data_IF_827765267644
#
_entry.id   IF_827765267644
#
_cell.length_a   1.000
_cell.length_b   1.000
_cell.length_c   1.000
_cell.angle_alpha   90.00
_cell.angle_beta   90.00
_cell.angle_gamma   90.00
#
_symmetry.space_group_name_H-M   'P 1'
#
loop_
_entity.id
_entity.type
_entity.pdbx_description
1 polymer ?
2 polymer ?
3 non-polymer ?
4 non-polymer ?
5 non-polymer ?
6 water ?
#
# COMPACT_ATOMS: atom_id res chain seq x y z
N UNK A 1 2.41 14.23 -12.71
CA UNK A 1 1.43 15.26 -12.44
C UNK A 1 0.01 14.70 -12.65
N UNK A 2 -0.94 15.42 -12.00
CA UNK A 2 -2.35 14.99 -12.06
C UNK A 2 -3.05 15.52 -13.32
N UNK A 3 -3.65 14.62 -14.09
CA UNK A 3 -4.41 14.99 -15.22
C UNK A 3 -5.81 15.39 -14.83
N UNK A 4 -6.60 15.92 -15.73
CA UNK A 4 -8.03 16.21 -15.45
C UNK A 4 -8.73 14.92 -15.04
N UNK A 5 -8.35 13.79 -15.70
CA UNK A 5 -8.95 12.50 -15.34
C UNK A 5 -8.60 12.15 -13.91
N UNK A 6 -7.34 12.33 -13.52
CA UNK A 6 -6.98 12.00 -12.12
C UNK A 6 -7.74 12.87 -11.14
N UNK A 7 -7.86 14.16 -11.43
CA UNK A 7 -8.53 15.10 -10.49
C UNK A 7 -9.99 14.72 -10.31
N UNK A 8 -10.68 14.38 -11.44
CA UNK A 8 -12.06 14.02 -11.34
C UNK A 8 -12.22 12.74 -10.56
N UNK A 9 -11.31 11.77 -10.74
CA UNK A 9 -11.40 10.48 -10.02
C UNK A 9 -11.19 10.69 -8.54
N UNK A 10 -10.23 11.57 -8.18
CA UNK A 10 -10.00 11.81 -6.72
C UNK A 10 -11.18 12.49 -6.13
N UNK A 11 -11.73 13.52 -6.81
CA UNK A 11 -12.95 14.22 -6.27
C UNK A 11 -14.10 13.26 -6.15
N UNK A 12 -14.31 12.39 -7.17
CA UNK A 12 -15.47 11.48 -7.08
C UNK A 12 -15.28 10.47 -5.94
N UNK A 13 -14.07 9.93 -5.75
CA UNK A 13 -13.82 9.00 -4.61
C UNK A 13 -14.03 9.71 -3.28
N UNK A 14 -13.47 10.91 -3.10
CA UNK A 14 -13.64 11.62 -1.81
C UNK A 14 -15.12 11.98 -1.58
N UNK A 15 -15.83 12.29 -2.67
CA UNK A 15 -17.25 12.55 -2.52
C UNK A 15 -17.98 11.36 -1.90
N UNK A 16 -17.54 10.12 -2.24
CA UNK A 16 -18.15 8.93 -1.68
C UNK A 16 -17.67 8.55 -0.30
N UNK A 17 -16.37 8.72 -0.03
CA UNK A 17 -15.84 8.14 1.21
C UNK A 17 -15.59 9.19 2.30
N UNK A 18 -15.65 10.49 1.91
CA UNK A 18 -15.33 11.57 2.92
C UNK A 18 -16.19 11.59 4.16
N UNK A 19 -17.44 10.99 4.03
CA UNK A 19 -18.31 10.85 5.18
C UNK A 19 -17.59 10.16 6.35
N UNK A 20 -16.61 9.30 6.03
CA UNK A 20 -15.91 8.56 7.09
C UNK A 20 -14.52 9.06 7.36
N UNK A 21 -14.25 10.33 6.98
CA UNK A 21 -12.93 11.00 7.15
C UNK A 21 -12.31 10.72 8.51
N UNK A 22 -13.10 11.00 9.56
CA UNK A 22 -12.53 10.85 10.93
C UNK A 22 -12.06 9.43 11.17
N UNK A 23 -12.91 8.45 10.83
CA UNK A 23 -12.57 7.06 11.05
C UNK A 23 -11.37 6.65 10.22
N UNK A 24 -11.32 7.10 8.98
CA UNK A 24 -10.15 6.78 8.12
C UNK A 24 -8.87 7.29 8.77
N UNK A 25 -8.92 8.54 9.31
CA UNK A 25 -7.69 9.10 9.91
C UNK A 25 -7.29 8.35 11.16
N UNK A 26 -8.28 8.01 12.03
CA UNK A 26 -7.89 7.29 13.23
C UNK A 26 -7.22 5.98 12.87
N UNK A 27 -7.83 5.29 11.91
CA UNK A 27 -7.29 3.94 11.56
C UNK A 27 -5.92 4.07 10.85
N UNK A 28 -5.77 5.06 9.98
CA UNK A 28 -4.45 5.22 9.28
C UNK A 28 -3.31 5.54 10.24
N UNK A 29 -3.56 6.50 11.17
CA UNK A 29 -2.54 6.82 12.12
C UNK A 29 -2.24 5.67 13.07
N UNK A 30 -3.33 4.98 13.48
CA UNK A 30 -3.17 3.82 14.37
C UNK A 30 -2.24 2.79 13.74
N UNK A 31 -2.47 2.46 12.47
CA UNK A 31 -1.69 1.52 11.71
C UNK A 31 -0.27 2.00 11.53
N UNK A 32 -0.13 3.27 11.25
CA UNK A 32 1.23 3.76 11.04
C UNK A 32 2.05 3.55 12.31
N UNK A 33 1.51 3.92 13.46
CA UNK A 33 2.35 3.81 14.70
C UNK A 33 2.65 2.38 15.02
N UNK A 34 1.77 1.42 14.76
CA UNK A 34 1.98 0.02 15.11
C UNK A 34 2.88 -0.68 14.09
N UNK A 35 2.63 -0.48 12.82
CA UNK A 35 3.35 -1.16 11.76
C UNK A 35 4.70 -0.55 11.46
N UNK A 36 4.84 0.74 11.67
CA UNK A 36 6.08 1.47 11.40
C UNK A 36 6.48 2.18 12.72
N UNK A 37 6.94 1.41 13.69
CA UNK A 37 7.17 2.00 15.02
C UNK A 37 8.18 3.14 15.07
N UNK A 38 9.01 3.33 14.05
CA UNK A 38 9.94 4.46 13.99
C UNK A 38 9.11 5.75 14.03
N UNK A 39 7.84 5.73 13.62
CA UNK A 39 7.04 6.92 13.63
C UNK A 39 6.47 7.28 15.00
N UNK A 40 6.46 6.37 15.96
CA UNK A 40 5.82 6.71 17.22
C UNK A 40 6.46 7.89 17.95
N UNK A 41 7.78 8.00 17.80
CA UNK A 41 8.51 9.08 18.53
C UNK A 41 7.88 10.43 18.26
N UNK A 42 7.36 10.69 17.07
CA UNK A 42 6.82 11.99 16.69
C UNK A 42 5.56 12.37 17.46
N UNK A 43 4.89 11.35 18.03
CA UNK A 43 3.64 11.58 18.78
C UNK A 43 3.83 11.37 20.26
N UNK A 44 5.06 11.11 20.72
CA UNK A 44 5.31 10.71 22.09
C UNK A 44 5.07 11.76 23.15
N UNK A 45 4.89 12.99 22.74
CA UNK A 45 4.54 14.04 23.71
C UNK A 45 3.08 13.86 24.10
N UNK A 46 2.26 13.10 23.36
CA UNK A 46 0.86 12.94 23.76
C UNK A 46 0.75 12.06 25.00
N UNK A 47 -0.24 12.22 25.86
CA UNK A 47 -0.39 11.39 27.05
C UNK A 47 -0.72 9.92 26.73
N UNK A 48 -1.21 9.66 25.50
CA UNK A 48 -1.53 8.26 25.20
C UNK A 48 -1.21 7.99 23.72
N UNK A 49 -0.24 7.09 23.46
CA UNK A 49 0.13 6.71 22.10
C UNK A 49 -0.13 5.19 21.91
N UNK A 50 -0.92 4.59 22.81
CA UNK A 50 -1.27 3.16 22.74
C UNK A 50 -2.53 2.94 21.90
N UNK A 51 -2.72 1.69 21.45
CA UNK A 51 -3.92 1.42 20.63
C UNK A 51 -5.19 1.86 21.31
N UNK A 52 -6.04 2.53 20.56
CA UNK A 52 -7.30 2.99 21.10
C UNK A 52 -7.15 4.41 21.65
N UNK A 53 -5.95 5.02 21.63
CA UNK A 53 -5.85 6.34 22.22
C UNK A 53 -6.77 7.44 21.73
N UNK A 54 -7.33 8.24 22.62
CA UNK A 54 -8.20 9.38 22.20
C UNK A 54 -7.30 10.41 21.55
N UNK A 55 -5.98 10.47 21.80
CA UNK A 55 -5.14 11.43 21.12
C UNK A 55 -4.96 11.03 19.64
N UNK A 56 -4.74 9.73 19.40
CA UNK A 56 -4.62 9.27 18.02
C UNK A 56 -5.96 9.54 17.31
N UNK A 57 -7.09 9.27 18.02
CA UNK A 57 -8.37 9.52 17.32
C UNK A 57 -8.54 10.99 16.98
N UNK A 58 -8.23 11.90 17.91
CA UNK A 58 -8.39 13.32 17.67
C UNK A 58 -7.44 13.77 16.53
N UNK A 59 -6.20 13.28 16.54
CA UNK A 59 -5.26 13.71 15.47
C UNK A 59 -5.67 13.11 14.12
N UNK A 60 -6.25 11.93 14.14
CA UNK A 60 -6.69 11.33 12.83
C UNK A 60 -7.70 12.22 12.18
N UNK A 61 -8.54 12.94 12.95
CA UNK A 61 -9.52 13.84 12.31
C UNK A 61 -8.73 14.96 11.60
N UNK A 62 -7.68 15.47 12.23
CA UNK A 62 -6.89 16.55 11.61
C UNK A 62 -6.18 16.10 10.36
N UNK A 63 -5.57 14.91 10.37
CA UNK A 63 -4.83 14.41 9.23
C UNK A 63 -5.79 14.33 8.00
N UNK A 64 -6.99 13.75 8.20
CA UNK A 64 -7.87 13.60 7.01
C UNK A 64 -8.45 14.95 6.70
N UNK A 65 -8.52 15.91 7.60
CA UNK A 65 -8.90 17.28 7.24
C UNK A 65 -7.77 17.80 6.35
N UNK A 66 -6.50 17.47 6.53
CA UNK A 66 -5.43 17.91 5.62
C UNK A 66 -5.61 17.25 4.26
N UNK A 67 -6.01 15.98 4.20
CA UNK A 67 -6.28 15.33 2.91
C UNK A 67 -7.47 16.02 2.23
N UNK A 68 -8.53 16.33 3.00
CA UNK A 68 -9.70 17.04 2.38
C UNK A 68 -9.22 18.42 1.84
N UNK A 69 -8.33 19.09 2.59
CA UNK A 69 -7.80 20.36 2.08
C UNK A 69 -7.05 20.11 0.78
N UNK A 70 -6.22 19.05 0.72
CA UNK A 70 -5.51 18.74 -0.50
C UNK A 70 -6.46 18.43 -1.66
N UNK A 71 -7.61 17.74 -1.44
CA UNK A 71 -8.57 17.53 -2.52
C UNK A 71 -9.08 18.90 -2.99
N UNK A 72 -9.40 19.80 -2.04
CA UNK A 72 -9.86 21.15 -2.51
C UNK A 72 -8.79 21.89 -3.28
N UNK A 73 -7.54 21.72 -2.91
CA UNK A 73 -6.41 22.47 -3.50
C UNK A 73 -5.74 21.63 -4.57
N UNK A 74 -6.43 20.62 -5.11
CA UNK A 74 -5.76 19.67 -6.02
C UNK A 74 -5.16 20.30 -7.27
N UNK A 75 -5.68 21.50 -7.64
CA UNK A 75 -5.10 22.15 -8.83
C UNK A 75 -3.76 22.78 -8.53
N UNK A 76 -3.41 22.97 -7.26
CA UNK A 76 -2.14 23.63 -6.91
C UNK A 76 -1.78 23.23 -5.48
N UNK A 77 -1.22 22.00 -5.36
CA UNK A 77 -0.97 21.48 -4.03
C UNK A 77 0.16 22.17 -3.34
N UNK A 78 1.12 22.67 -4.09
CA UNK A 78 2.23 23.42 -3.46
C UNK A 78 1.70 24.61 -2.68
N UNK A 79 0.89 25.44 -3.35
CA UNK A 79 0.40 26.62 -2.64
C UNK A 79 -0.58 26.17 -1.57
N UNK A 80 -1.44 25.20 -1.84
CA UNK A 80 -2.49 24.81 -0.89
C UNK A 80 -1.97 24.22 0.38
N UNK A 81 -0.85 23.48 0.33
CA UNK A 81 -0.30 22.78 1.49
C UNK A 81 0.96 23.46 2.02
N UNK A 82 1.27 24.67 1.57
CA UNK A 82 2.49 25.34 2.06
C UNK A 82 2.56 25.45 3.58
N UNK A 83 1.49 25.85 4.23
CA UNK A 83 1.53 26.00 5.70
C UNK A 83 1.73 24.67 6.36
N UNK A 84 1.09 23.64 5.82
CA UNK A 84 1.32 22.31 6.43
C UNK A 84 2.75 21.85 6.14
N UNK A 85 3.34 22.19 5.03
CA UNK A 85 4.74 21.83 4.76
C UNK A 85 5.61 22.54 5.77
N UNK A 86 5.39 23.85 6.02
CA UNK A 86 6.22 24.58 7.00
C UNK A 86 6.13 23.95 8.39
N UNK A 87 4.89 23.56 8.76
CA UNK A 87 4.67 22.95 10.07
C UNK A 87 5.45 21.64 10.21
N UNK A 88 5.38 20.75 9.22
CA UNK A 88 6.09 19.49 9.36
C UNK A 88 7.61 19.66 9.22
N UNK A 89 8.06 20.60 8.37
CA UNK A 89 9.51 20.76 8.21
C UNK A 89 10.18 21.51 9.32
N UNK A 90 9.58 22.60 9.76
CA UNK A 90 10.22 23.51 10.70
C UNK A 90 9.75 23.40 12.11
N UNK A 91 8.44 23.35 12.35
CA UNK A 91 7.99 23.31 13.71
C UNK A 91 8.13 21.89 14.24
N UNK A 92 7.78 20.86 13.47
CA UNK A 92 7.81 19.45 13.91
C UNK A 92 9.04 18.66 13.57
N UNK A 93 9.68 19.09 12.50
CA UNK A 93 10.88 18.39 12.01
C UNK A 93 10.65 16.92 11.77
N UNK A 94 9.48 16.56 11.15
CA UNK A 94 9.21 15.18 10.76
C UNK A 94 10.05 14.83 9.56
N UNK A 95 10.84 13.74 9.64
CA UNK A 95 11.68 13.35 8.49
C UNK A 95 10.81 13.11 7.28
N UNK A 96 11.09 13.69 6.12
CA UNK A 96 10.16 13.61 4.99
C UNK A 96 10.01 12.20 4.41
N UNK A 97 10.91 11.27 4.80
CA UNK A 97 10.74 9.87 4.31
C UNK A 97 9.48 9.25 4.89
N UNK A 98 8.88 9.84 5.90
CA UNK A 98 7.70 9.23 6.50
C UNK A 98 6.40 9.52 5.74
N UNK A 99 6.35 10.55 4.86
CA UNK A 99 5.10 10.83 4.19
C UNK A 99 4.59 9.66 3.40
N UNK A 100 5.48 8.94 2.70
CA UNK A 100 5.01 7.79 1.89
C UNK A 100 4.44 6.69 2.77
N UNK A 101 4.91 6.57 4.02
CA UNK A 101 4.41 5.55 4.95
C UNK A 101 2.99 5.85 5.28
N UNK A 102 2.66 7.12 5.65
CA UNK A 102 1.25 7.42 5.98
C UNK A 102 0.39 7.27 4.76
N UNK A 103 0.90 7.65 3.56
CA UNK A 103 0.11 7.50 2.34
C UNK A 103 -0.26 6.06 2.11
N UNK A 104 0.66 5.11 2.29
CA UNK A 104 0.34 3.70 2.15
C UNK A 104 -0.71 3.25 3.16
N UNK A 105 -0.57 3.73 4.41
CA UNK A 105 -1.56 3.35 5.46
C UNK A 105 -2.92 3.88 5.08
N UNK A 106 -3.02 5.10 4.50
CA UNK A 106 -4.30 5.65 4.07
C UNK A 106 -4.91 4.73 2.97
N UNK A 107 -4.07 4.32 2.01
CA UNK A 107 -4.62 3.39 0.96
C UNK A 107 -5.12 2.10 1.57
N UNK A 108 -4.36 1.55 2.52
CA UNK A 108 -4.82 0.28 3.17
C UNK A 108 -6.15 0.49 3.88
N UNK A 109 -6.29 1.60 4.62
CA UNK A 109 -7.50 1.83 5.36
C UNK A 109 -8.67 1.98 4.40
N UNK A 110 -8.51 2.82 3.37
CA UNK A 110 -9.62 3.00 2.41
C UNK A 110 -10.00 1.65 1.80
N UNK A 111 -9.02 0.79 1.49
CA UNK A 111 -9.32 -0.52 0.95
C UNK A 111 -10.15 -1.35 1.94
N UNK A 112 -9.79 -1.32 3.24
CA UNK A 112 -10.56 -2.08 4.21
C UNK A 112 -12.01 -1.60 4.36
N UNK A 113 -12.23 -0.29 4.20
CA UNK A 113 -13.53 0.30 4.48
C UNK A 113 -14.43 0.48 3.27
N UNK A 114 -13.82 0.65 2.09
CA UNK A 114 -14.58 0.91 0.89
C UNK A 114 -14.11 0.02 -0.23
N UNK A 115 -14.15 -1.28 -0.08
CA UNK A 115 -13.63 -2.20 -1.12
C UNK A 115 -14.37 -2.01 -2.45
N UNK A 116 -15.65 -1.66 -2.50
CA UNK A 116 -16.31 -1.52 -3.78
C UNK A 116 -15.88 -0.25 -4.53
N UNK A 117 -15.77 0.85 -3.76
CA UNK A 117 -15.38 2.11 -4.41
C UNK A 117 -13.91 2.18 -4.75
N UNK A 118 -13.06 1.47 -3.98
CA UNK A 118 -11.64 1.60 -4.19
C UNK A 118 -11.11 0.63 -5.24
N UNK A 119 -11.59 0.89 -6.46
CA UNK A 119 -11.19 0.09 -7.61
C UNK A 119 -9.73 0.34 -8.00
N UNK A 120 -9.19 -0.48 -8.88
CA UNK A 120 -7.83 -0.17 -9.37
C UNK A 120 -7.76 1.21 -10.02
N UNK A 121 -8.80 1.62 -10.71
CA UNK A 121 -8.77 2.98 -11.38
C UNK A 121 -8.83 4.06 -10.34
N UNK A 122 -9.61 3.84 -9.27
CA UNK A 122 -9.62 4.87 -8.18
C UNK A 122 -8.23 4.92 -7.53
N UNK A 123 -7.64 3.74 -7.37
CA UNK A 123 -6.34 3.63 -6.73
C UNK A 123 -5.21 4.28 -7.52
N UNK A 124 -5.14 4.13 -8.86
CA UNK A 124 -4.03 4.77 -9.55
C UNK A 124 -4.10 6.27 -9.40
N UNK A 125 -5.30 6.88 -9.55
CA UNK A 125 -5.37 8.34 -9.42
C UNK A 125 -5.14 8.77 -7.99
N UNK A 126 -5.64 8.02 -6.99
CA UNK A 126 -5.40 8.44 -5.60
C UNK A 126 -3.93 8.31 -5.25
N UNK A 127 -3.25 7.27 -5.79
CA UNK A 127 -1.84 7.12 -5.47
C UNK A 127 -1.03 8.27 -6.10
N UNK A 128 -1.40 8.63 -7.37
CA UNK A 128 -0.68 9.79 -7.97
C UNK A 128 -0.96 11.06 -7.13
N UNK A 129 -2.19 11.22 -6.66
CA UNK A 129 -2.54 12.38 -5.81
C UNK A 129 -1.75 12.35 -4.50
N UNK A 130 -1.66 11.20 -3.84
CA UNK A 130 -0.92 11.18 -2.56
C UNK A 130 0.57 11.41 -2.78
N UNK A 131 1.13 10.99 -3.93
CA UNK A 131 2.52 11.32 -4.28
C UNK A 131 2.61 12.85 -4.40
N UNK A 132 1.61 13.49 -5.01
CA UNK A 132 1.65 14.96 -5.15
C UNK A 132 1.52 15.62 -3.77
N UNK A 133 0.72 15.07 -2.87
CA UNK A 133 0.58 15.58 -1.52
C UNK A 133 1.95 15.48 -0.83
N UNK A 134 2.61 14.30 -0.95
CA UNK A 134 3.95 14.17 -0.29
C UNK A 134 4.93 15.17 -0.86
N UNK A 135 4.88 15.40 -2.19
CA UNK A 135 5.86 16.35 -2.75
C UNK A 135 5.54 17.78 -2.29
N UNK A 136 4.26 18.12 -2.16
CA UNK A 136 3.91 19.46 -1.65
C UNK A 136 4.31 19.59 -0.20
N UNK A 137 4.11 18.50 0.63
CA UNK A 137 4.55 18.58 2.03
C UNK A 137 6.04 18.68 2.11
N UNK A 138 6.79 18.17 1.12
CA UNK A 138 8.24 18.26 1.11
C UNK A 138 8.67 19.66 0.68
N UNK A 139 7.84 20.56 0.28
CA UNK A 139 8.30 21.87 -0.26
C UNK A 139 9.24 22.67 0.60
N UNK A 140 9.00 22.72 1.91
CA UNK A 140 9.83 23.60 2.77
C UNK A 140 11.04 22.88 3.35
N UNK A 141 11.28 21.60 2.92
CA UNK A 141 12.42 20.89 3.52
C UNK A 141 13.79 21.25 3.01
N UNK A 142 14.00 21.65 1.76
CA UNK A 142 15.37 21.98 1.32
C UNK A 142 15.41 22.84 0.05
N UNK B 1 15.47 -12.26 8.93
CA UNK B 1 14.26 -12.07 9.73
C UNK B 1 14.11 -13.11 10.85
N UNK B 2 13.63 -12.65 11.99
CA UNK B 2 13.31 -13.27 13.25
C UNK B 2 11.78 -13.30 13.34
N UNK B 3 11.17 -14.37 13.79
CA UNK B 3 9.70 -14.44 13.84
C UNK B 3 9.17 -14.75 15.23
N UNK B 4 8.16 -14.05 15.67
CA UNK B 4 7.51 -14.39 16.94
C UNK B 4 6.47 -15.47 16.68
N UNK B 5 6.08 -16.20 17.73
CA UNK B 5 5.02 -17.24 17.58
C UNK B 5 3.75 -16.54 17.13
N UNK B 6 3.43 -15.39 17.65
CA UNK B 6 2.22 -14.71 17.23
C UNK B 6 2.26 -14.37 15.74
N UNK B 7 3.41 -13.89 15.22
CA UNK B 7 3.52 -13.63 13.78
C UNK B 7 3.33 -14.89 12.98
N UNK B 8 3.93 -16.01 13.42
CA UNK B 8 3.79 -17.29 12.73
C UNK B 8 2.31 -17.67 12.69
N UNK B 9 1.56 -17.51 13.78
CA UNK B 9 0.16 -17.89 13.84
C UNK B 9 -0.66 -17.02 12.91
N UNK B 10 -0.37 -15.66 12.91
CA UNK B 10 -1.09 -14.79 11.99
C UNK B 10 -0.86 -15.16 10.53
N UNK B 11 0.39 -15.39 10.13
CA UNK B 11 0.67 -15.74 8.74
C UNK B 11 0.00 -17.05 8.37
N UNK B 12 0.13 -18.05 9.27
CA UNK B 12 -0.52 -19.35 8.96
C UNK B 12 -1.99 -19.20 8.76
N UNK B 13 -2.68 -18.40 9.64
CA UNK B 13 -4.15 -18.19 9.56
C UNK B 13 -4.52 -17.46 8.27
N UNK B 14 -3.73 -16.44 7.87
CA UNK B 14 -4.01 -15.75 6.60
C UNK B 14 -3.98 -16.74 5.44
N UNK B 15 -2.90 -17.57 5.36
CA UNK B 15 -2.83 -18.46 4.20
C UNK B 15 -3.86 -19.57 4.22
N UNK B 16 -4.27 -19.99 5.41
CA UNK B 16 -5.24 -21.06 5.52
C UNK B 16 -6.60 -20.62 5.01
N UNK B 17 -6.89 -19.32 5.10
CA UNK B 17 -8.20 -18.82 4.65
C UNK B 17 -8.15 -18.03 3.33
N UNK B 18 -6.98 -17.98 2.71
CA UNK B 18 -6.82 -17.28 1.44
C UNK B 18 -7.54 -17.89 0.28
N UNK B 19 -8.34 -17.19 -0.46
CA UNK B 19 -8.95 -17.75 -1.69
C UNK B 19 -7.98 -17.28 -2.79
N UNK B 20 -7.03 -18.12 -3.13
CA UNK B 20 -6.04 -17.74 -4.12
C UNK B 20 -6.65 -17.37 -5.47
N UNK B 21 -7.72 -18.05 -5.83
CA UNK B 21 -8.33 -17.78 -7.12
C UNK B 21 -9.00 -16.41 -7.20
N UNK B 22 -9.22 -15.80 -6.05
CA UNK B 22 -9.80 -14.46 -5.98
C UNK B 22 -8.71 -13.42 -5.80
N UNK B 23 -7.92 -13.61 -4.73
CA UNK B 23 -6.88 -12.60 -4.46
C UNK B 23 -5.81 -12.51 -5.51
N UNK B 24 -5.34 -13.64 -6.07
CA UNK B 24 -4.24 -13.63 -7.02
C UNK B 24 -4.56 -12.80 -8.27
N UNK B 25 -5.61 -13.07 -8.98
CA UNK B 25 -5.97 -12.28 -10.18
C UNK B 25 -6.17 -10.84 -9.79
N UNK B 26 -6.81 -10.54 -8.66
CA UNK B 26 -7.06 -9.13 -8.30
C UNK B 26 -5.77 -8.37 -8.03
N UNK B 27 -4.85 -9.01 -7.30
CA UNK B 27 -3.61 -8.34 -6.95
C UNK B 27 -2.78 -8.04 -8.18
N UNK B 28 -2.65 -8.99 -9.12
CA UNK B 28 -1.81 -8.73 -10.28
C UNK B 28 -2.52 -7.72 -11.19
N UNK B 29 -3.83 -7.86 -11.36
CA UNK B 29 -4.52 -6.86 -12.24
C UNK B 29 -4.43 -5.47 -11.64
N UNK B 30 -4.51 -5.36 -10.30
CA UNK B 30 -4.41 -4.06 -9.65
C UNK B 30 -3.00 -3.50 -9.91
N UNK B 31 -1.96 -4.33 -9.80
CA UNK B 31 -0.64 -3.81 -10.08
C UNK B 31 -0.52 -3.33 -11.52
N UNK B 32 -1.13 -4.06 -12.47
CA UNK B 32 -1.01 -3.67 -13.89
C UNK B 32 -1.75 -2.35 -14.14
N UNK B 33 -2.73 -1.98 -13.32
CA UNK B 33 -3.42 -0.70 -13.49
C UNK B 33 -2.71 0.42 -12.74
N UNK B 34 -2.29 0.18 -11.49
CA UNK B 34 -1.65 1.23 -10.69
C UNK B 34 -0.23 1.51 -11.10
N UNK B 35 0.49 0.48 -11.58
CA UNK B 35 1.91 0.65 -11.99
C UNK B 35 1.97 0.08 -13.39
N UNK B 36 1.36 0.76 -14.34
CA UNK B 36 1.12 0.15 -15.69
C UNK B 36 2.37 -0.14 -16.50
N UNK B 37 3.52 0.37 -16.13
CA UNK B 37 4.74 -0.04 -16.79
C UNK B 37 5.07 -1.49 -16.50
N UNK B 38 4.45 -2.13 -15.53
CA UNK B 38 4.64 -3.56 -15.29
C UNK B 38 3.92 -4.39 -16.36
N UNK B 39 3.04 -3.80 -17.18
CA UNK B 39 2.36 -4.54 -18.26
C UNK B 39 3.35 -5.05 -19.30
N UNK B 40 4.50 -4.39 -19.48
CA UNK B 40 5.41 -4.77 -20.57
C UNK B 40 5.96 -6.17 -20.44
N UNK B 41 5.86 -6.81 -19.31
CA UNK B 41 6.33 -8.21 -19.18
C UNK B 41 5.32 -9.20 -19.59
N UNK B 42 4.09 -8.76 -19.77
CA UNK B 42 3.05 -9.73 -20.11
C UNK B 42 2.30 -9.37 -21.40
N UNK B 43 3.08 -8.73 -22.26
CA UNK B 43 2.54 -8.28 -23.55
C UNK B 43 2.08 -9.45 -24.44
N UNK B 44 2.27 -10.72 -24.07
CA UNK B 44 1.83 -11.82 -24.92
C UNK B 44 0.62 -12.51 -24.32
N UNK B 45 0.18 -11.99 -23.18
CA UNK B 45 -0.94 -12.48 -22.43
C UNK B 45 -2.25 -12.14 -23.08
N UNK B 46 -2.18 -11.50 -24.29
CA UNK B 46 -3.52 -11.22 -24.84
C UNK B 46 -3.80 -9.74 -24.47
N UNK B 47 -5.01 -9.42 -24.89
CA UNK B 47 -5.57 -8.05 -24.73
C UNK B 47 -5.83 -7.75 -23.25
N UNK B 48 -5.23 -6.72 -22.71
CA UNK B 48 -4.62 -5.68 -21.97
C UNK B 48 -4.59 -4.20 -22.36
N UNK B 49 -5.12 -3.43 -23.30
CA UNK B 49 -4.74 -2.01 -23.24
C UNK B 49 -5.55 -1.25 -22.17
N UNK B 50 -6.71 -1.80 -21.79
CA UNK B 50 -7.48 -1.08 -20.77
C UNK B 50 -7.73 -1.91 -19.50
N UNK B 51 -8.21 -1.22 -18.49
CA UNK B 51 -8.48 -1.79 -17.16
C UNK B 51 -9.60 -2.79 -17.18
N UNK B 52 -10.65 -2.68 -17.96
CA UNK B 52 -11.65 -3.75 -17.96
C UNK B 52 -10.96 -4.99 -18.55
N UNK B 53 -10.11 -4.79 -19.53
CA UNK B 53 -9.22 -5.60 -20.36
C UNK B 53 -8.36 -6.41 -19.39
N UNK B 54 -7.49 -5.69 -18.70
CA UNK B 54 -6.57 -6.26 -17.70
C UNK B 54 -7.28 -7.12 -16.64
N UNK B 55 -8.36 -6.53 -16.07
CA UNK B 55 -9.09 -7.17 -14.97
C UNK B 55 -9.53 -8.54 -15.54
N UNK B 56 -10.39 -8.74 -16.48
CA UNK B 56 -10.92 -9.96 -17.10
C UNK B 56 -9.93 -10.87 -17.89
N UNK B 57 -8.66 -10.48 -18.00
CA UNK B 57 -7.88 -11.41 -18.82
C UNK B 57 -7.55 -12.69 -18.09
N UNK B 58 -7.91 -13.86 -18.69
CA UNK B 58 -7.68 -15.15 -18.00
C UNK B 58 -6.23 -15.48 -17.89
N UNK B 59 -5.40 -14.93 -18.77
CA UNK B 59 -3.95 -15.16 -18.62
C UNK B 59 -3.40 -14.43 -17.38
N UNK B 60 -3.86 -13.17 -17.24
CA UNK B 60 -3.43 -12.39 -16.06
C UNK B 60 -3.95 -13.11 -14.81
N UNK B 61 -5.19 -13.64 -14.84
CA UNK B 61 -5.74 -14.33 -13.70
C UNK B 61 -4.88 -15.56 -13.37
N UNK B 62 -4.62 -16.36 -14.36
CA UNK B 62 -3.85 -17.59 -14.06
C UNK B 62 -2.48 -17.24 -13.51
N UNK B 63 -1.85 -16.15 -14.02
CA UNK B 63 -0.54 -15.77 -13.53
C UNK B 63 -0.57 -15.18 -12.13
N UNK B 64 -1.65 -14.42 -11.80
CA UNK B 64 -1.73 -13.86 -10.44
C UNK B 64 -1.88 -15.00 -9.46
N UNK B 65 -2.59 -16.07 -9.82
CA UNK B 65 -2.76 -17.25 -8.95
C UNK B 65 -1.40 -17.92 -8.77
N UNK B 66 -0.64 -18.03 -9.85
CA UNK B 66 0.73 -18.58 -9.75
C UNK B 66 1.63 -17.73 -8.83
N UNK B 67 1.54 -16.42 -8.91
CA UNK B 67 2.35 -15.59 -8.02
C UNK B 67 1.99 -15.81 -6.57
N UNK B 68 0.67 -15.84 -6.32
CA UNK B 68 0.27 -16.00 -4.91
C UNK B 68 0.69 -17.34 -4.39
N UNK B 69 0.63 -18.43 -5.18
CA UNK B 69 1.07 -19.72 -4.74
C UNK B 69 2.61 -19.69 -4.63
N UNK B 70 3.29 -18.78 -5.29
CA UNK B 70 4.75 -18.68 -5.18
C UNK B 70 5.08 -18.21 -3.77
N UNK B 71 4.12 -17.65 -3.00
CA UNK B 71 4.38 -17.27 -1.58
C UNK B 71 4.37 -18.49 -0.68
N UNK B 72 3.76 -19.60 -1.14
CA UNK B 72 3.58 -20.78 -0.25
C UNK B 72 4.88 -21.30 0.25
N UNK B 73 5.89 -21.37 -0.62
CA UNK B 73 7.19 -21.95 -0.21
C UNK B 73 7.75 -21.13 0.90
N UNK B 74 7.53 -19.80 0.83
CA UNK B 74 8.08 -18.97 1.91
C UNK B 74 7.33 -19.14 3.21
N UNK B 75 5.99 -19.16 3.14
CA UNK B 75 5.19 -19.24 4.39
C UNK B 75 5.35 -20.60 5.04
N UNK B 76 5.67 -21.63 4.29
CA UNK B 76 5.83 -22.95 4.89
C UNK B 76 7.18 -23.07 5.59
N UNK B 77 8.15 -22.21 5.38
CA UNK B 77 9.45 -22.30 6.16
C UNK B 77 10.00 -20.84 6.18
N UNK B 78 9.33 -20.09 7.07
CA UNK B 78 9.77 -18.71 7.08
C UNK B 78 11.18 -18.54 7.53
N UNK B 79 11.81 -19.48 8.21
CA UNK B 79 13.19 -19.22 8.60
C UNK B 79 14.14 -19.41 7.44
N UNK B 80 13.69 -19.88 6.31
CA UNK B 80 14.62 -20.09 5.19
C UNK B 80 14.12 -19.36 3.97
N UNK B 81 13.39 -18.27 4.12
CA UNK B 81 12.90 -17.57 2.90
C UNK B 81 14.01 -17.13 1.96
N UNK B 82 15.12 -16.64 2.48
CA UNK B 82 16.20 -16.12 1.63
C UNK B 82 16.65 -17.23 0.68
N UNK B 83 16.86 -18.43 1.16
CA UNK B 83 17.26 -19.50 0.26
C UNK B 83 16.08 -20.16 -0.41
N UNK B 84 14.83 -19.93 -0.07
CA UNK B 84 13.75 -20.59 -0.77
C UNK B 84 13.43 -19.96 -2.13
N UNK B 85 13.83 -18.76 -2.44
CA UNK B 85 13.55 -18.11 -3.72
C UNK B 85 14.74 -17.97 -4.65
N UNK B 86 15.86 -18.65 -4.42
CA UNK B 86 17.03 -18.40 -5.30
C UNK B 86 16.76 -18.59 -6.78
N UNK B 87 16.09 -19.71 -7.08
CA UNK B 87 15.80 -20.00 -8.50
C UNK B 87 14.81 -19.02 -9.02
N UNK B 88 13.82 -18.61 -8.22
CA UNK B 88 12.85 -17.63 -8.73
C UNK B 88 13.51 -16.28 -8.97
N UNK B 89 14.45 -15.91 -8.12
CA UNK B 89 15.18 -14.61 -8.25
C UNK B 89 15.99 -14.62 -9.55
N UNK B 90 16.72 -15.71 -9.80
CA UNK B 90 17.50 -15.87 -11.03
C UNK B 90 16.61 -15.78 -12.26
N UNK B 91 15.45 -16.43 -12.26
CA UNK B 91 14.53 -16.36 -13.38
C UNK B 91 14.06 -14.94 -13.67
N UNK B 92 13.54 -14.25 -12.64
CA UNK B 92 13.08 -12.85 -12.83
C UNK B 92 14.24 -11.96 -13.22
N UNK B 93 15.49 -12.13 -12.76
CA UNK B 93 16.55 -11.26 -13.18
C UNK B 93 17.07 -11.52 -14.59
N UNK B 94 17.55 -12.76 -14.74
CA UNK B 94 18.25 -13.10 -15.96
C UNK B 94 17.42 -13.54 -17.15
N UNK B 95 16.29 -14.15 -16.86
CA UNK B 95 15.49 -14.55 -18.03
C UNK B 95 14.43 -13.50 -18.35
N UNK B 96 13.78 -13.02 -17.27
CA UNK B 96 12.69 -12.08 -17.50
C UNK B 96 13.05 -10.63 -17.43
N UNK B 97 14.19 -10.28 -16.86
CA UNK B 97 14.64 -8.90 -16.74
C UNK B 97 13.61 -8.02 -16.06
N UNK B 98 13.01 -8.55 -15.02
CA UNK B 98 12.06 -7.69 -14.28
C UNK B 98 12.84 -6.76 -13.36
N UNK B 99 12.55 -5.46 -13.51
CA UNK B 99 13.31 -4.56 -12.63
C UNK B 99 12.98 -4.79 -11.16
N UNK B 100 13.96 -4.81 -10.28
CA UNK B 100 13.65 -5.21 -8.89
C UNK B 100 12.75 -4.33 -8.06
N UNK B 101 12.65 -3.05 -8.42
CA UNK B 101 11.72 -2.24 -7.62
C UNK B 101 10.31 -2.76 -7.82
N UNK B 102 9.99 -3.51 -8.88
CA UNK B 102 8.65 -3.93 -9.13
C UNK B 102 8.11 -4.96 -8.15
N UNK B 103 9.00 -5.76 -7.50
CA UNK B 103 8.51 -6.71 -6.52
C UNK B 103 7.75 -6.02 -5.35
N UNK B 104 8.32 -4.86 -4.89
CA UNK B 104 7.66 -4.11 -3.82
C UNK B 104 6.31 -3.57 -4.30
N UNK B 105 6.20 -3.11 -5.54
CA UNK B 105 4.92 -2.57 -6.08
C UNK B 105 3.90 -3.65 -6.05
N UNK B 106 4.21 -4.88 -6.56
CA UNK B 106 3.19 -5.94 -6.54
C UNK B 106 2.84 -6.33 -5.12
N UNK B 107 3.89 -6.35 -4.22
CA UNK B 107 3.69 -6.67 -2.83
C UNK B 107 2.61 -5.77 -2.18
N UNK B 108 2.75 -4.45 -2.48
CA UNK B 108 1.76 -3.49 -1.90
C UNK B 108 0.38 -3.74 -2.47
N UNK B 109 0.27 -4.17 -3.77
CA UNK B 109 -1.04 -4.50 -4.31
C UNK B 109 -1.65 -5.74 -3.67
N UNK B 110 -0.83 -6.74 -3.35
CA UNK B 110 -1.27 -7.94 -2.65
C UNK B 110 -1.82 -7.51 -1.28
N UNK B 111 -1.08 -6.66 -0.54
CA UNK B 111 -1.55 -6.19 0.75
C UNK B 111 -2.87 -5.43 0.61
N UNK B 112 -2.98 -4.57 -0.39
CA UNK B 112 -4.23 -3.75 -0.54
C UNK B 112 -5.39 -4.62 -0.92
N UNK B 113 -5.22 -5.66 -1.75
CA UNK B 113 -6.30 -6.55 -2.08
C UNK B 113 -6.67 -7.41 -0.88
N UNK B 114 -5.70 -7.90 -0.11
CA UNK B 114 -6.05 -8.70 1.08
C UNK B 114 -6.78 -7.81 2.06
N UNK B 115 -6.39 -6.56 2.20
CA UNK B 115 -7.07 -5.63 3.12
C UNK B 115 -8.51 -5.47 2.70
N UNK B 116 -8.79 -5.36 1.40
CA UNK B 116 -10.20 -5.24 0.95
C UNK B 116 -11.02 -6.50 1.23
N UNK B 117 -10.37 -7.68 1.12
CA UNK B 117 -11.06 -8.96 1.43
C UNK B 117 -11.33 -9.12 2.92
N UNK B 118 -10.33 -8.84 3.76
CA UNK B 118 -10.42 -9.04 5.21
C UNK B 118 -11.17 -7.93 5.94
N UNK B 119 -11.22 -6.71 5.38
CA UNK B 119 -11.96 -5.65 6.03
C UNK B 119 -11.52 -5.34 7.43
N UNK B 120 -12.43 -5.19 8.36
CA UNK B 120 -11.94 -4.92 9.72
C UNK B 120 -11.11 -6.02 10.34
N UNK B 121 -11.07 -7.23 9.75
CA UNK B 121 -10.20 -8.25 10.34
C UNK B 121 -8.73 -8.00 9.96
N UNK B 122 -8.48 -7.07 9.03
CA UNK B 122 -7.10 -6.73 8.62
C UNK B 122 -6.57 -5.72 9.63
N UNK B 123 -6.35 -6.17 10.87
CA UNK B 123 -5.90 -5.27 11.92
C UNK B 123 -4.48 -4.81 11.69
N UNK B 124 -4.07 -3.80 12.50
CA UNK B 124 -2.70 -3.32 12.39
C UNK B 124 -1.72 -4.47 12.60
N UNK B 125 -1.98 -5.31 13.63
CA UNK B 125 -1.04 -6.40 13.90
C UNK B 125 -1.01 -7.40 12.73
N UNK B 126 -2.17 -7.63 12.07
CA UNK B 126 -2.25 -8.50 10.92
C UNK B 126 -1.47 -7.92 9.75
N UNK B 127 -1.70 -6.60 9.50
CA UNK B 127 -0.93 -5.92 8.45
C UNK B 127 0.59 -5.99 8.70
N UNK B 128 0.97 -5.77 9.97
CA UNK B 128 2.41 -5.78 10.30
C UNK B 128 3.03 -7.11 10.00
N UNK B 129 2.41 -8.21 10.40
CA UNK B 129 3.00 -9.54 10.14
C UNK B 129 3.01 -9.85 8.66
N UNK B 130 1.88 -9.55 7.97
CA UNK B 130 1.84 -9.85 6.54
C UNK B 130 2.85 -9.05 5.73
N UNK B 131 2.97 -7.76 6.03
CA UNK B 131 3.98 -6.94 5.32
C UNK B 131 5.40 -7.39 5.67
N UNK B 132 5.64 -7.84 6.90
CA UNK B 132 7.00 -8.35 7.28
C UNK B 132 7.26 -9.60 6.44
N UNK B 133 6.31 -10.48 6.28
CA UNK B 133 6.48 -11.67 5.42
C UNK B 133 6.74 -11.31 3.97
N UNK B 134 5.89 -10.43 3.39
CA UNK B 134 6.12 -10.05 2.01
C UNK B 134 7.45 -9.36 1.82
N UNK B 135 7.90 -8.56 2.82
CA UNK B 135 9.21 -7.89 2.67
C UNK B 135 10.33 -8.90 2.62
N UNK B 136 10.21 -9.97 3.38
CA UNK B 136 11.21 -11.02 3.38
C UNK B 136 11.20 -11.68 2.00
N UNK B 137 10.01 -11.93 1.44
CA UNK B 137 10.00 -12.55 0.11
C UNK B 137 10.56 -11.57 -0.92
N UNK B 138 10.22 -10.32 -0.88
CA UNK B 138 10.76 -9.31 -1.83
C UNK B 138 12.25 -9.21 -1.71
N UNK B 139 12.83 -9.24 -0.52
CA UNK B 139 14.28 -9.23 -0.39
C UNK B 139 14.88 -10.46 -1.04
N UNK B 140 14.26 -11.64 -0.79
CA UNK B 140 14.81 -12.87 -1.37
C UNK B 140 14.68 -12.84 -2.89
N UNK B 141 13.64 -12.25 -3.48
CA UNK B 141 13.53 -12.20 -4.95
C UNK B 141 14.57 -11.28 -5.56
N UNK B 142 15.06 -10.33 -4.77
CA UNK B 142 16.11 -9.47 -5.29
C UNK B 142 17.50 -9.97 -4.98
N UNK B 143 17.60 -11.07 -4.21
CA UNK B 143 18.89 -11.60 -3.83
C UNK B 143 19.85 -11.92 -4.95
N UNK B 144 19.50 -12.53 -6.09
CA UNK B 144 20.37 -12.91 -7.18
C UNK B 144 20.57 -11.75 -8.14
N UNK B 145 20.04 -10.54 -7.92
CA UNK B 145 20.31 -9.47 -8.85
C UNK B 145 21.77 -8.95 -8.64
N UNK B 146 22.48 -8.41 -9.62
CA UNK B 146 23.84 -7.90 -9.54
C UNK B 146 23.99 -6.41 -9.21
X LIG C 1 2.73 13.30 -11.90
X LIG C 1 1.85 13.26 -10.88
X LIG C 1 3.86 12.46 -12.27
X LIG D 1 0.00 14.03 10.76
X LIG D 1 -0.32 13.09 11.37
X LIG E 1 0.28 17.66 12.53
X LIG E 1 -1.51 16.51 8.17
X LIG E 1 1.99 13.24 7.64
X LIG E 1 3.44 14.04 12.16
X LIG E 1 -0.49 17.67 11.39
X LIG E 1 -1.68 18.46 11.15
X LIG E 1 -2.14 18.16 9.94
X LIG E 1 -1.32 17.11 9.40
X LIG E 1 -3.39 18.72 9.21
X LIG E 1 -2.16 19.60 12.07
X LIG E 1 -1.32 20.91 11.91
X LIG E 1 -1.82 21.96 12.91
X LIG E 1 -2.31 23.00 12.40
X LIG E 1 -1.71 21.67 14.10
X LIG E 1 -0.67 15.55 7.62
X LIG E 1 -0.85 14.94 6.34
X LIG E 1 0.14 14.04 6.17
X LIG E 1 0.93 14.06 7.38
X LIG E 1 -1.95 15.35 5.34
X LIG E 1 0.37 13.15 4.96
X LIG E 1 -0.58 12.47 4.33
X LIG E 1 2.69 13.15 8.84
X LIG E 1 3.68 12.13 9.15
X LIG E 1 4.03 12.30 10.43
X LIG E 1 3.36 13.50 10.90
X LIG E 1 4.14 11.06 8.12
X LIG E 1 5.04 11.53 11.29
X LIG E 1 5.48 10.32 11.03
X LIG E 1 2.68 15.06 12.67
X LIG E 1 2.84 15.63 14.00
X LIG E 1 1.95 16.63 14.09
X LIG E 1 1.25 16.74 12.84
X LIG E 1 3.84 15.11 15.03
X LIG E 1 1.71 17.52 15.36
X LIG E 1 0.88 16.77 16.43
X LIG E 1 0.54 17.68 17.63
X LIG E 1 0.72 17.19 18.73
X LIG E 1 0.10 18.84 17.38
X LIG E 1 -0.35 16.76 10.33
X LIG E 1 0.41 14.99 8.27
X LIG E 1 2.52 13.97 9.92
X LIG E 1 1.74 15.78 11.96
X LIG E 1 1.10 15.38 10.12
X LIG F 1 6.84 -15.74 -13.35
X LIG F 1 6.30 -15.31 -8.54
X LIG F 1 6.74 -10.54 -8.98
X LIG F 1 6.85 -10.95 -13.78
X LIG F 1 6.64 -16.03 -12.01
X LIG F 1 6.44 -17.35 -11.45
X LIG F 1 6.14 -17.20 -10.15
X LIG F 1 6.42 -15.81 -9.83
X LIG F 1 5.98 -18.27 -9.05
X LIG F 1 6.42 -18.65 -12.27
X LIG F 1 7.72 -19.47 -12.28
X LIG F 1 8.17 -20.03 -13.58
X LIG F 1 8.73 -21.15 -13.58
X LIG F 1 8.01 -19.32 -14.62
X LIG F 1 6.52 -14.00 -8.21
X LIG F 1 6.34 -13.43 -6.88
X LIG F 1 6.44 -12.09 -7.00
X LIG F 1 6.56 -11.80 -8.42
X LIG F 1 6.23 -14.25 -5.59
X LIG F 1 6.31 -11.03 -5.93
X LIG F 1 7.22 -10.08 -5.77
X LIG F 1 6.78 -10.22 -10.31
X LIG F 1 6.62 -8.89 -10.86
X LIG F 1 6.75 -9.00 -12.19
X LIG F 1 6.84 -10.42 -12.51
X LIG F 1 6.73 -7.61 -9.98
X LIG F 1 6.72 -7.94 -13.29
X LIG F 1 6.32 -6.72 -13.09
X LIG F 1 6.81 -12.28 -14.10
X LIG F 1 6.77 -12.82 -15.43
X LIG F 1 6.78 -14.16 -15.31
X LIG F 1 6.71 -14.48 -13.92
X LIG F 1 7.01 -11.97 -16.73
X LIG F 1 6.64 -15.14 -16.50
X LIG F 1 5.30 -15.01 -17.22
X LIG F 1 5.05 -15.98 -18.35
X LIG F 1 4.65 -15.45 -19.43
X LIG F 1 5.21 -17.19 -18.10
X LIG F 1 6.54 -15.09 -11.01
X LIG F 1 6.60 -12.97 -9.16
X LIG F 1 6.84 -11.14 -11.35
X LIG F 1 6.74 -13.31 -13.17
X LIG F 1 6.78 -13.12 -11.18
#
# INVERSE_FOLDING_TARGET
SLSDKDKAAVRALWSKIGKSSDAIGNDALSRMIVVYPQTKIYFSHWPDVTPGSPNIKAHGKKVMGGIALAVSKIDDLKTGLMELSEQHAYKLRVDPSNFKILNHCILVVISTMFPKEFTPEAHVSLDKFLSGVALALAERYR
VEWTDKERSIISDIFSHMDYDDIGPKALSRCLVVYPWTQRYFSGFGNLYNAEGIMSNANVAAHGIKVLHGLDRGMKNMDNIADAYTDLSTLHSEKLHVDPDNFKLLSDCITIVLAAKMGHAFTAETQGAFQKFLAAVVSALGKQYH
ACE C O CH3
CMO C O
HEM CHA CHB CHC CHD C1A C2A C3A C4A CMA CAA CBA CGA O1A O2A C1B C2B C3B C4B CMB CAB CBB C1C C2C C3C C4C CMC CAC CBC C1D C2D C3D C4D CMD CAD CBD CGD O1D O2D NA NB NC ND FE
HEM CHA CHB CHC CHD C1A C2A C3A C4A CMA CAA CBA CGA O1A O2A C1B C2B C3B C4B CMB CAB CBB C1C C2C C3C C4C CMC CAC CBC C1D C2D C3D C4D CMD CAD CBD CGD O1D O2D NA NB NC ND FE
#
